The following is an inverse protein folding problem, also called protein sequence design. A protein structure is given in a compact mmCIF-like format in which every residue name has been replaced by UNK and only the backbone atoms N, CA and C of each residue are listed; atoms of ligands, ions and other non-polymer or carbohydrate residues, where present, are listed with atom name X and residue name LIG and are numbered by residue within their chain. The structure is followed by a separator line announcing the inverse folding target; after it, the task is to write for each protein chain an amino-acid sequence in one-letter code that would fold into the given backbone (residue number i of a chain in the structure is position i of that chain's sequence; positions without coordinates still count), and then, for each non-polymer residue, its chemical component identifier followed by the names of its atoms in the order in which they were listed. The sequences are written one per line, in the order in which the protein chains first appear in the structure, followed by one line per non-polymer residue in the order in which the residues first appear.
data_IF_210720514804
#
_entry.id   IF_210720514804
#
_cell.length_a   1.000
_cell.length_b   1.000
_cell.length_c   1.000
_cell.angle_alpha   90.00
_cell.angle_beta   90.00
_cell.angle_gamma   90.00
#
_symmetry.space_group_name_H-M   'P 1'
#
loop_
_entity.id
_entity.type
_entity.pdbx_description
1 polymer ?
#
# COMPACT_ATOMS: atom_id res chain seq x y z
N UNK A 1 10.86 0.72 70.35
CA UNK A 1 12.22 0.16 69.86
C UNK A 1 11.80 -1.56 69.51
N UNK A 2 12.16 -1.68 68.18
CA UNK A 2 12.25 -2.69 67.05
C UNK A 2 11.42 -3.99 68.00
N UNK A 3 11.15 -4.95 67.08
CA UNK A 3 11.53 -4.83 65.46
C UNK A 3 9.90 -5.71 64.98
N UNK A 4 9.84 -5.64 63.63
CA UNK A 4 9.02 -6.25 62.57
C UNK A 4 9.16 -7.67 62.38
N UNK A 5 7.82 -8.32 62.46
CA UNK A 5 7.55 -9.48 62.07
C UNK A 5 7.33 -9.78 60.63
N UNK A 6 8.68 -10.41 60.29
CA UNK A 6 8.54 -11.13 59.15
C UNK A 6 7.55 -12.39 58.98
N UNK A 7 6.15 -11.88 57.67
CA UNK A 7 6.09 -12.89 57.06
C UNK A 7 5.88 -13.16 55.90
N UNK A 8 7.10 -14.81 55.64
CA UNK A 8 7.33 -15.16 54.50
C UNK A 8 6.03 -15.64 53.68
N UNK A 9 6.96 -14.79 52.64
CA UNK A 9 5.71 -14.91 51.17
C UNK A 9 6.58 -16.24 50.60
N UNK A 10 5.91 -17.35 50.98
CA UNK A 10 6.21 -19.16 50.24
C UNK A 10 5.40 -18.92 49.52
N UNK A 11 5.45 -18.43 47.73
CA UNK A 11 5.71 -19.08 46.70
C UNK A 11 5.58 -18.30 45.71
N UNK A 12 6.80 -18.04 45.05
CA UNK A 12 7.00 -17.20 43.59
C UNK A 12 8.35 -17.58 43.20
N UNK A 13 8.18 -19.14 43.04
CA UNK A 13 9.10 -20.03 41.95
C UNK A 13 8.22 -21.30 41.37
N UNK A 14 7.45 -20.50 40.94
CA UNK A 14 6.64 -21.89 39.69
C UNK A 14 6.32 -20.57 38.30
N UNK A 15 7.01 -20.21 37.66
CA UNK A 15 6.49 -19.33 36.22
C UNK A 15 7.08 -20.36 35.94
N UNK A 16 6.01 -21.72 35.40
CA UNK A 16 5.82 -22.48 34.20
C UNK A 16 5.85 -22.05 33.23
N UNK A 17 6.19 -22.12 31.81
CA UNK A 17 6.16 -21.44 30.72
C UNK A 17 4.61 -21.27 30.30
N UNK A 18 4.08 -20.23 30.47
CA UNK A 18 2.99 -19.72 30.40
C UNK A 18 2.89 -18.92 29.28
N UNK A 19 2.24 -19.60 27.91
CA UNK A 19 2.08 -18.85 26.59
C UNK A 19 0.80 -17.55 26.38
N UNK A 20 -0.08 -17.64 26.97
CA UNK A 20 -1.01 -16.91 27.24
C UNK A 20 -1.92 -16.92 28.62
N UNK A 21 -2.37 -15.50 29.28
CA UNK A 21 -3.17 -15.92 30.13
C UNK A 21 -4.91 -15.27 30.11
N UNK A 22 -5.31 -15.91 30.56
CA UNK A 22 -6.85 -15.48 30.38
C UNK A 22 -7.33 -15.33 31.51
N UNK A 23 -8.18 -13.98 31.46
CA UNK A 23 -8.32 -13.14 33.13
C UNK A 23 -9.90 -13.21 32.49
N UNK A 24 -10.68 -13.52 33.95
CA UNK A 24 -12.52 -13.24 33.95
C UNK A 24 -12.49 -12.49 34.61
N UNK A 25 -13.12 -11.21 34.93
CA UNK A 25 -13.72 -10.31 35.48
C UNK A 25 -15.23 -10.15 35.96
N UNK A 26 -15.73 -10.74 37.35
CA UNK A 26 -17.01 -11.02 37.67
C UNK A 26 -17.15 -9.60 38.13
N UNK A 27 -18.52 -9.46 38.42
CA UNK A 27 -19.10 -8.56 39.40
C UNK A 27 -19.44 -9.12 40.40
N UNK A 28 -19.65 -8.30 41.22
CA UNK A 28 -19.79 -8.98 43.46
C UNK A 28 -21.02 -10.01 43.06
N UNK A 29 -21.96 -9.78 42.02
CA UNK A 29 -22.76 -10.85 41.82
C UNK A 29 -22.48 -11.87 41.03
N UNK A 30 -21.71 -12.32 40.60
CA UNK A 30 -20.49 -13.46 40.13
C UNK A 30 -20.96 -13.28 38.69
N UNK A 31 -21.80 -12.65 37.93
CA UNK A 31 -21.95 -11.75 36.66
C UNK A 31 -20.48 -11.79 35.83
N UNK A 32 -20.07 -12.27 35.16
CA UNK A 32 -18.63 -12.15 34.20
C UNK A 32 -19.04 -11.14 33.83
N UNK A 33 -18.04 -10.07 33.75
CA UNK A 33 -17.74 -8.76 33.17
C UNK A 33 -16.99 -8.94 32.11
N UNK A 34 -16.03 -9.40 31.95
CA UNK A 34 -14.73 -9.39 30.73
C UNK A 34 -14.18 -10.30 30.67
N UNK A 35 -14.03 -10.87 29.72
CA UNK A 35 -12.64 -11.82 29.73
C UNK A 35 -11.61 -10.95 28.90
N UNK A 36 -10.74 -11.30 29.06
CA UNK A 36 -9.02 -11.23 28.18
C UNK A 36 -8.09 -11.91 28.10
N UNK A 37 -7.34 -11.84 27.05
CA UNK A 37 -6.78 -12.86 26.51
C UNK A 37 -5.19 -12.04 26.76
N UNK A 38 -4.06 -12.02 27.68
CA UNK A 38 -2.93 -11.55 27.34
C UNK A 38 -1.76 -12.29 27.31
N UNK A 39 -1.39 -12.16 25.71
CA UNK A 39 -0.50 -12.96 25.31
C UNK A 39 1.07 -12.51 25.74
N UNK A 40 2.10 -13.91 26.52
CA UNK A 40 3.45 -13.71 27.17
C UNK A 40 4.44 -14.06 26.24
N UNK A 41 4.06 -15.20 25.46
CA UNK A 41 4.93 -15.46 24.69
C UNK A 41 5.24 -14.78 23.39
N UNK A 42 6.54 -14.15 23.18
CA UNK A 42 6.90 -13.21 21.77
C UNK A 42 6.72 -13.91 20.74
N UNK A 43 6.70 -15.37 20.36
CA UNK A 43 6.89 -15.86 19.00
C UNK A 43 4.86 -16.12 18.90
N UNK A 44 4.20 -15.74 19.86
CA UNK A 44 2.76 -16.22 19.57
C UNK A 44 2.41 -14.90 19.22
N UNK A 45 2.83 -13.27 19.41
CA UNK A 45 2.57 -12.05 19.38
C UNK A 45 3.08 -11.94 18.32
N UNK A 46 4.41 -12.44 17.86
CA UNK A 46 4.56 -12.32 16.34
C UNK A 46 3.63 -12.93 15.34
N UNK A 47 3.25 -14.10 15.49
CA UNK A 47 2.25 -14.90 14.93
C UNK A 47 0.60 -13.96 14.58
N UNK A 48 0.46 -13.43 16.09
CA UNK A 48 -0.81 -12.67 15.91
C UNK A 48 -0.92 -11.48 15.28
N UNK A 49 0.51 -10.51 15.13
CA UNK A 49 0.37 -9.67 14.18
C UNK A 49 0.69 -9.65 13.06
N UNK A 50 1.33 -11.21 12.55
CA UNK A 50 1.43 -11.25 11.09
C UNK A 50 0.30 -11.41 10.68
N UNK A 51 -0.96 -12.19 11.38
CA UNK A 51 -2.19 -12.65 10.66
C UNK A 51 -2.78 -11.31 10.63
N UNK A 52 -3.12 -10.63 11.78
CA UNK A 52 -4.15 -9.93 12.19
C UNK A 52 -3.43 -8.19 11.46
N UNK A 53 -2.31 -7.76 11.81
CA UNK A 53 -2.11 -6.80 11.15
C UNK A 53 -1.94 -5.80 12.25
N UNK A 54 -1.84 -4.68 12.07
CA UNK A 54 -2.24 -3.29 13.42
C UNK A 54 -3.81 -3.32 13.65
N UNK A 55 -4.44 -3.90 14.84
CA UNK A 55 -5.50 -3.79 15.17
C UNK A 55 -5.50 -2.16 15.85
N UNK A 56 -6.51 -1.91 15.97
CA UNK A 56 -7.16 -0.60 16.56
C UNK A 56 -7.09 -0.79 17.89
N UNK A 57 -6.24 -0.11 18.90
CA UNK A 57 -6.60 -0.18 20.23
C UNK A 57 -5.47 -1.37 21.07
N UNK A 58 -4.99 -2.17 20.10
CA UNK A 58 -3.76 -2.94 20.67
C UNK A 58 -2.29 -2.54 20.71
N UNK A 59 -1.72 -2.44 21.77
CA UNK A 59 0.02 -2.03 21.37
C UNK A 59 0.58 -3.13 21.37
N UNK A 60 1.52 -3.42 20.29
CA UNK A 60 2.34 -4.36 20.19
C UNK A 60 3.70 -3.98 20.22
N UNK A 61 4.06 -3.40 21.13
CA UNK A 61 5.64 -2.20 21.27
C UNK A 61 5.59 -2.00 22.47
N UNK A 62 4.78 -1.61 23.66
CA UNK A 62 5.28 -1.83 25.03
C UNK A 62 4.25 -2.76 25.62
N UNK A 63 4.70 -4.19 26.25
CA UNK A 63 4.21 -4.66 27.13
C UNK A 63 3.52 -5.62 26.25
N UNK A 64 2.77 -6.77 27.30
CA UNK A 64 2.04 -8.26 26.54
C UNK A 64 1.02 -7.33 26.42
N UNK A 65 0.91 -7.74 24.78
CA UNK A 65 -0.87 -7.24 24.08
C UNK A 65 -1.95 -8.14 24.96
N UNK A 66 -2.84 -7.40 24.99
CA UNK A 66 -4.23 -7.82 25.90
C UNK A 66 -5.30 -7.70 24.50
N UNK A 67 -6.30 -9.18 24.27
CA UNK A 67 -6.96 -9.39 23.56
C UNK A 67 -8.47 -9.62 24.19
N UNK A 68 -9.48 -9.13 23.58
CA UNK A 68 -10.75 -9.85 23.77
C UNK A 68 -10.58 -10.89 22.73
N UNK A 69 -11.15 -12.08 23.48
CA UNK A 69 -11.40 -13.43 22.55
C UNK A 69 -12.27 -13.01 21.54
N UNK A 70 -13.02 -12.60 21.55
CA UNK A 70 -13.65 -12.43 20.62
C UNK A 70 -13.57 -11.63 19.12
N UNK A 71 -11.89 -10.83 19.93
CA UNK A 71 -11.32 -9.67 18.02
C UNK A 71 -10.63 -11.74 17.95
N UNK A 72 -10.19 -12.21 18.36
CA UNK A 72 -9.05 -12.72 18.30
C UNK A 72 -10.05 -14.08 17.27
N UNK A 73 -11.25 -14.75 17.80
CA UNK A 73 -12.40 -15.38 16.84
C UNK A 73 -12.52 -15.05 15.77
N UNK A 74 -12.61 -13.80 15.46
CA UNK A 74 -12.51 -13.32 13.97
C UNK A 74 -11.79 -13.58 12.93
N UNK A 75 -10.85 -14.48 13.29
CA UNK A 75 -9.07 -14.29 12.58
C UNK A 75 -8.95 -16.03 12.90
N UNK A 76 -10.21 -16.93 13.47
CA UNK A 76 -9.74 -18.18 13.65
C UNK A 76 -8.92 -18.84 12.63
N UNK A 77 -10.04 -18.58 11.28
CA UNK A 77 -9.97 -19.11 10.43
C UNK A 77 -8.15 -18.69 9.27
N UNK A 78 -7.73 -17.60 9.49
CA UNK A 78 -6.70 -17.34 9.24
C UNK A 78 -5.22 -17.80 10.14
N UNK A 79 -5.73 -17.83 11.20
CA UNK A 79 -4.45 -18.84 12.07
C UNK A 79 -4.11 -19.86 12.41
N UNK A 80 -5.35 -20.84 11.48
CA UNK A 80 -5.26 -21.74 10.81
C UNK A 80 -4.96 -22.06 9.73
N UNK A 81 -4.54 -21.33 8.83
CA UNK A 81 -4.18 -20.81 7.41
C UNK A 81 -3.00 -20.39 7.41
N UNK A 82 -2.23 -19.88 8.99
CA UNK A 82 -0.99 -19.21 9.09
C UNK A 82 -0.21 -20.92 9.40
N UNK A 83 -0.74 -20.88 10.78
CA UNK A 83 -0.60 -22.42 10.95
C UNK A 83 0.10 -23.72 10.32
N UNK A 84 -0.65 -23.43 8.94
CA UNK A 84 -0.99 -24.62 8.34
C UNK A 84 0.70 -24.18 7.37
N UNK A 85 0.57 -23.33 7.17
CA UNK A 85 1.86 -21.73 6.08
C UNK A 85 3.17 -22.16 6.73
N UNK A 86 3.17 -21.99 7.85
CA UNK A 86 4.82 -22.39 8.90
C UNK A 86 5.54 -23.46 8.66
N UNK A 87 4.87 -24.64 7.78
CA UNK A 87 5.63 -25.88 7.71
C UNK A 87 6.28 -25.41 6.43
N UNK A 88 6.02 -24.71 5.84
CA UNK A 88 6.77 -24.29 4.17
C UNK A 88 7.15 -23.96 4.11
N UNK A 89 7.42 -23.09 5.28
CA UNK A 89 9.13 -21.97 5.39
C UNK A 89 10.56 -23.09 5.10
N UNK A 90 11.01 -22.88 4.40
CA UNK A 90 12.34 -23.36 4.39
C UNK A 90 13.54 -22.25 4.85
N UNK A 91 14.22 -22.70 5.92
CA UNK A 91 14.97 -21.53 6.41
C UNK A 91 15.95 -21.14 5.90
N UNK A 92 16.14 -19.66 5.13
CA UNK A 92 17.13 -19.13 4.27
C UNK A 92 18.41 -19.44 5.17
N UNK A 93 19.48 -19.91 4.07
CA UNK A 93 21.01 -20.28 4.69
C UNK A 93 21.77 -19.02 5.21
N UNK A 94 21.95 -18.54 6.70
CA UNK A 94 23.64 -18.99 7.07
C UNK A 94 23.82 -19.69 8.45
N UNK A 95 25.19 -19.87 8.30
CA UNK A 95 25.17 -20.82 8.55
C UNK A 95 25.27 -21.11 10.26
N UNK A 96 25.11 -20.00 11.33
CA UNK A 96 24.82 -20.07 12.72
C UNK A 96 23.73 -20.40 13.53
N UNK A 97 22.46 -19.89 12.84
CA UNK A 97 20.81 -20.08 13.57
C UNK A 97 20.01 -20.98 13.25
N UNK A 98 20.21 -21.85 12.64
CA UNK A 98 19.52 -23.07 11.96
C UNK A 98 18.74 -23.67 13.38
N UNK A 99 19.36 -24.30 13.80
CA UNK A 99 18.82 -24.84 14.85
C UNK A 99 17.79 -23.97 15.68
N UNK A 100 18.12 -22.40 16.01
CA UNK A 100 17.56 -21.46 16.71
C UNK A 100 16.03 -21.06 15.74
N UNK A 101 16.23 -21.14 14.89
CA UNK A 101 14.64 -20.81 13.87
C UNK A 101 14.12 -22.03 13.86
N UNK A 102 14.35 -23.26 13.73
CA UNK A 102 14.01 -24.31 13.83
C UNK A 102 12.80 -24.46 15.16
N UNK A 103 13.61 -24.04 16.14
CA UNK A 103 13.20 -24.04 17.76
C UNK A 103 11.88 -23.32 17.65
N UNK A 104 12.40 -22.00 17.11
CA UNK A 104 11.17 -21.17 16.91
C UNK A 104 9.71 -21.61 16.10
N UNK A 105 9.89 -21.92 15.06
CA UNK A 105 8.58 -21.97 14.00
C UNK A 105 8.46 -23.24 14.59
N UNK A 106 8.96 -24.54 15.51
CA UNK A 106 8.27 -25.26 16.24
C UNK A 106 7.87 -25.03 17.25
N UNK A 107 8.23 -23.83 17.90
CA UNK A 107 7.29 -23.42 19.56
C UNK A 107 6.17 -22.28 19.08
N UNK A 108 6.22 -21.91 18.02
CA UNK A 108 5.56 -20.67 17.73
C UNK A 108 4.44 -21.80 17.03
N UNK A 109 4.37 -22.50 16.51
CA UNK A 109 3.45 -23.56 16.31
C UNK A 109 2.35 -24.05 17.01
N UNK A 110 3.64 -24.38 17.68
CA UNK A 110 2.43 -25.08 19.33
C UNK A 110 2.12 -23.59 20.03
N UNK A 111 2.46 -22.93 20.38
CA UNK A 111 1.51 -21.81 20.75
C UNK A 111 0.98 -21.08 20.26
N UNK A 112 0.84 -21.47 18.99
CA UNK A 112 -0.65 -21.30 18.21
C UNK A 112 -1.73 -22.03 17.92
N UNK A 113 -1.38 -23.07 18.08
CA UNK A 113 -2.38 -24.73 17.98
C UNK A 113 -3.06 -24.73 18.93
N UNK A 114 -2.10 -24.25 20.43
CA UNK A 114 -3.11 -24.05 21.86
C UNK A 114 -3.93 -22.92 21.67
N UNK A 115 -3.56 -22.00 21.23
CA UNK A 115 -4.42 -20.66 21.33
C UNK A 115 -5.39 -20.91 20.35
N UNK A 116 -5.84 -21.58 19.32
CA UNK A 116 -7.10 -22.09 18.05
C UNK A 116 -7.67 -22.86 18.81
N UNK A 117 -7.54 -24.29 20.29
CA UNK A 117 -7.93 -24.85 20.15
C UNK A 117 -8.74 -24.27 21.47
N UNK A 118 -8.29 -23.50 22.43
CA UNK A 118 -8.83 -22.64 23.18
C UNK A 118 -10.23 -21.85 22.56
N UNK A 119 -9.85 -20.94 21.73
CA UNK A 119 -11.20 -20.25 20.94
C UNK A 119 -12.09 -21.33 19.74
N UNK A 120 -11.41 -22.31 19.86
CA UNK A 120 -12.39 -23.64 19.12
C UNK A 120 -13.00 -23.55 20.34
N UNK A 121 -12.94 -24.41 21.72
CA UNK A 121 -13.77 -24.46 22.93
C UNK A 121 -14.89 -23.59 23.00
N UNK A 122 -13.81 -22.21 23.43
CA UNK A 122 -14.70 -20.99 24.49
C UNK A 122 -15.97 -20.57 23.48
N UNK A 123 -16.12 -20.74 21.54
CA UNK A 123 -16.71 -20.43 21.14
C UNK A 123 -17.48 -21.70 20.47
N UNK A 124 -17.60 -22.81 20.76
CA UNK A 124 -18.65 -23.69 19.78
C UNK A 124 -19.56 -23.75 19.70
N UNK A 125 -20.64 -23.33 20.88
CA UNK A 125 -22.18 -23.25 20.94
C UNK A 125 -22.08 -22.33 19.78
N UNK A 126 -21.58 -20.70 20.14
CA UNK A 126 -21.42 -19.66 19.43
C UNK A 126 -21.61 -19.41 17.50
N UNK A 127 -20.34 -20.26 18.02
CA UNK A 127 -20.14 -21.09 16.00
C UNK A 127 -20.81 -21.39 15.49
N UNK A 128 -21.75 -22.03 16.08
CA UNK A 128 -22.48 -23.07 15.49
C UNK A 128 -23.91 -22.53 15.31
N UNK A 129 -24.35 -21.54 15.97
CA UNK A 129 -25.62 -20.86 16.03
C UNK A 129 -25.37 -19.78 14.44
N UNK A 130 -24.18 -18.99 15.31
CA UNK A 130 -23.74 -18.11 14.01
C UNK A 130 -23.48 -18.66 12.42
N UNK A 131 -23.02 -20.01 12.46
CA UNK A 131 -23.04 -20.18 10.68
C UNK A 131 -24.58 -20.54 10.42
N UNK A 132 -25.08 -21.35 11.12
CA UNK A 132 -26.66 -21.39 11.23
C UNK A 132 -27.44 -20.03 11.05
N UNK A 133 -27.30 -18.98 11.42
CA UNK A 133 -27.76 -17.73 10.98
C UNK A 133 -27.12 -16.80 10.00
N UNK A 134 -25.84 -17.09 9.90
CA UNK A 134 -25.58 -16.53 8.37
C UNK A 134 -25.85 -17.36 7.42
N UNK A 135 -25.68 -18.67 7.00
CA UNK A 135 -26.34 -19.60 6.15
C UNK A 135 -27.80 -19.13 5.77
N UNK A 136 -28.42 -18.53 6.79
CA UNK A 136 -30.11 -17.67 6.41
C UNK A 136 -29.66 -15.96 5.93
N UNK A 137 -28.29 -16.13 5.74
CA UNK A 137 -28.33 -14.49 5.95
C UNK A 137 -28.97 -13.13 7.11
N UNK A 138 -29.11 -13.92 8.01
CA UNK A 138 -29.86 -12.92 9.30
C UNK A 138 -29.07 -12.92 10.38
N UNK A 139 -29.27 -12.59 11.68
CA UNK A 139 -28.12 -12.35 12.89
C UNK A 139 -29.26 -11.65 13.95
N UNK A 140 -28.95 -12.06 15.17
CA UNK A 140 -29.20 -11.18 16.41
C UNK A 140 -28.53 -10.03 16.74
N UNK A 141 -28.67 -9.09 17.46
CA UNK A 141 -28.26 -7.92 18.80
C UNK A 141 -27.02 -8.96 19.19
N UNK A 142 -26.91 -10.42 19.74
CA UNK A 142 -25.74 -10.44 20.29
C UNK A 142 -24.87 -11.49 19.96
N UNK A 143 -25.18 -11.62 18.24
CA UNK A 143 -24.11 -12.02 17.46
C UNK A 143 -22.98 -10.72 16.96
N UNK A 144 -23.72 -9.56 16.71
CA UNK A 144 -23.27 -8.40 16.11
C UNK A 144 -21.86 -8.24 16.11
N UNK A 145 -21.08 -8.89 16.86
CA UNK A 145 -19.71 -8.68 17.15
C UNK A 145 -19.23 -9.86 15.81
N UNK A 146 -19.19 -10.39 15.85
CA UNK A 146 -18.98 -11.64 14.63
C UNK A 146 -19.61 -10.88 13.15
N UNK A 147 -20.05 -10.35 12.83
CA UNK A 147 -20.17 -9.74 11.26
C UNK A 147 -19.05 -8.33 11.16
N UNK A 148 -18.61 -8.28 11.96
CA UNK A 148 -17.15 -7.04 11.97
C UNK A 148 -15.93 -7.46 11.84
N UNK A 149 -14.97 -8.58 11.09
CA UNK A 149 -14.37 -8.95 10.91
C UNK A 149 -12.81 -7.42 10.70
N UNK A 150 -12.05 -6.75 11.60
CA UNK A 150 -11.21 -5.79 11.07
C UNK A 150 -10.83 -5.75 9.46
N UNK A 151 -10.33 -4.74 9.17
CA UNK A 151 -9.30 -4.71 7.54
C UNK A 151 -10.77 -5.27 6.38
N UNK A 152 -12.20 -6.03 7.01
CA UNK A 152 -13.01 -5.97 5.92
C UNK A 152 -13.44 -4.90 5.83
N UNK A 153 -14.37 -5.26 4.43
CA UNK A 153 -15.19 -3.59 3.10
C UNK A 153 -16.47 -3.65 3.89
N UNK A 154 -17.09 -2.64 3.91
CA UNK A 154 -18.74 -2.59 4.58
C UNK A 154 -18.93 -1.77 3.47
N UNK A 155 -20.58 -2.04 3.52
CA UNK A 155 -21.72 -1.41 2.98
C UNK A 155 -21.60 -0.18 3.46
N UNK A 156 -21.54 1.21 3.20
CA UNK A 156 -22.34 2.09 4.18
C UNK A 156 -22.85 3.52 3.66
N UNK A 157 -23.83 4.02 3.60
CA UNK A 157 -24.59 4.82 2.95
C UNK A 157 -23.55 6.33 2.91
N UNK A 158 -22.66 6.83 2.48
CA UNK A 158 -22.49 8.15 2.50
C UNK A 158 -22.92 9.47 2.80
N UNK A 159 -22.49 10.42 3.81
CA UNK A 159 -22.98 11.27 4.64
C UNK A 159 -23.33 12.53 3.67
N UNK A 160 -23.34 12.53 2.53
CA UNK A 160 -23.43 12.80 1.32
C UNK A 160 -24.20 13.05 0.41
N UNK A 161 -24.78 11.62 -0.03
CA UNK A 161 -25.63 10.81 -0.75
C UNK A 161 -26.18 9.28 -0.69
N UNK A 162 -27.59 9.68 -0.21
CA UNK A 162 -27.73 7.95 -0.14
C UNK A 162 -27.77 7.61 -1.59
N UNK A 163 -27.76 8.44 -2.53
CA UNK A 163 -27.70 7.25 -3.68
C UNK A 163 -26.05 6.89 -4.08
N UNK A 164 -25.11 7.20 -3.72
CA UNK A 164 -23.62 6.61 -3.90
C UNK A 164 -23.09 5.68 -2.75
N UNK A 165 -23.46 4.76 -3.30
CA UNK A 165 -22.68 3.41 -2.50
C UNK A 165 -21.31 3.82 -1.57
N UNK A 166 -21.17 3.71 -0.28
CA UNK A 166 -20.05 4.08 0.20
C UNK A 166 -19.53 2.55 0.98
N UNK A 167 -18.15 2.44 0.10
CA UNK A 167 -16.95 1.08 0.60
C UNK A 167 -16.29 1.82 1.82
N UNK A 168 -16.29 0.99 2.65
CA UNK A 168 -15.25 1.63 3.87
C UNK A 168 -14.53 0.30 4.59
N UNK A 169 -13.82 0.33 5.07
CA UNK A 169 -12.81 -0.79 5.85
C UNK A 169 -13.15 -0.56 7.84
N UNK A 170 -13.52 -1.91 7.73
CA UNK A 170 -13.77 -1.67 9.22
C UNK A 170 -12.37 -1.56 10.11
N UNK A 171 -12.46 -0.80 10.94
CA UNK A 171 -11.10 -0.48 11.72
C UNK A 171 -11.46 -1.30 13.35
N UNK A 172 -12.81 -1.21 13.46
CA UNK A 172 -13.35 -2.03 14.73
C UNK A 172 -14.51 -1.68 15.19
N UNK A 173 -15.60 -2.52 15.59
CA UNK A 173 -16.85 -2.91 15.80
C UNK A 173 -16.86 -3.56 17.42
N UNK A 174 -17.59 -2.24 18.37
CA UNK A 174 -17.39 -2.60 19.67
C UNK A 174 -18.97 -2.67 20.42
N UNK A 175 -19.74 -3.07 21.10
CA UNK A 175 -21.03 -2.69 21.81
C UNK A 175 -20.37 -1.87 22.81
N UNK A 176 -21.28 -0.38 23.34
CA UNK A 176 -21.54 0.46 23.77
C UNK A 176 -22.46 0.63 24.22
N UNK A 177 -22.26 1.30 25.57
CA UNK A 177 -23.40 2.08 26.38
C UNK A 177 -24.82 2.85 25.45
N UNK A 178 -25.58 2.67 24.97
CA UNK A 178 -26.58 3.61 24.38
C UNK A 178 -27.07 5.31 24.87
N UNK A 179 -26.13 6.11 24.24
CA UNK A 179 -26.04 7.81 24.56
C UNK A 179 -27.55 8.23 25.52
N UNK A 180 -28.43 8.08 25.33
CA UNK A 180 -29.99 8.23 25.29
C UNK A 180 -30.51 6.86 25.27
N UNK A 181 -31.10 5.71 25.93
CA UNK A 181 -31.38 4.66 25.98
C UNK A 181 -30.24 3.78 27.14
N UNK A 182 -31.45 2.86 28.04
CA UNK A 182 -31.02 2.15 28.71
C UNK A 182 -30.26 1.09 27.99
N UNK A 183 -30.82 0.62 26.67
CA UNK A 183 -30.05 -0.66 25.70
C UNK A 183 -29.17 -0.41 25.24
N UNK A 184 -28.20 -1.55 24.94
CA UNK A 184 -27.22 -0.98 24.35
C UNK A 184 -27.20 -1.27 23.12
N UNK A 185 -26.06 -0.23 22.64
CA UNK A 185 -25.76 0.01 21.28
C UNK A 185 -24.90 -0.69 20.45
N UNK A 186 -24.59 -0.82 19.13
CA UNK A 186 -23.29 -1.28 18.11
C UNK A 186 -22.76 -0.18 17.40
N UNK A 187 -21.34 -0.22 18.39
CA UNK A 187 -20.73 1.01 16.70
C UNK A 187 -19.80 0.58 15.99
N UNK A 188 -20.10 0.44 14.69
CA UNK A 188 -18.76 0.39 14.26
C UNK A 188 -18.21 1.76 13.11
N UNK A 189 -16.92 1.59 13.85
CA UNK A 189 -16.03 2.77 13.36
C UNK A 189 -15.27 2.18 11.69
N UNK A 190 -15.14 2.90 11.07
CA UNK A 190 -14.35 2.53 9.39
C UNK A 190 -13.85 3.52 8.87
N UNK A 191 -12.80 3.26 8.22
CA UNK A 191 -11.85 4.14 7.25
C UNK A 191 -12.57 4.46 5.95
N UNK A 192 -12.48 5.50 5.04
CA UNK A 192 -12.78 5.38 3.57
C UNK A 192 -12.01 6.64 3.02
N UNK A 193 -11.39 6.57 1.97
CA UNK A 193 -10.36 7.63 1.13
C UNK A 193 -11.15 8.77 0.90
N UNK A 194 -11.11 9.75 1.44
CA UNK A 194 -12.33 10.79 0.58
C UNK A 194 -10.81 12.16 -0.16
N UNK A 195 -11.65 12.47 -1.41
CA UNK A 195 -10.75 13.76 -2.03
C UNK A 195 -10.92 14.89 -2.10
N UNK A 196 -10.63 15.67 -1.25
CA UNK A 196 -10.52 17.28 -0.73
C UNK A 196 -10.47 18.18 -1.80
N UNK A 197 -10.40 17.75 -2.77
CA UNK A 197 -9.85 18.41 -4.15
C UNK A 197 -8.13 19.31 -4.32
N UNK A 198 -7.42 18.12 -3.58
CA UNK A 198 -6.01 19.00 -3.21
C UNK A 198 -5.58 17.25 -2.69
N UNK A 199 -5.88 16.67 -2.11
CA UNK A 199 -5.35 15.60 -1.52
C UNK A 199 -6.07 14.39 -1.45
N UNK A 200 -5.63 13.00 -1.37
CA UNK A 200 -6.71 12.04 -0.85
C UNK A 200 -6.15 11.90 0.70
N UNK A 201 -6.95 11.87 1.35
CA UNK A 201 -6.88 11.78 3.05
C UNK A 201 -7.92 10.23 3.20
N UNK A 202 -7.82 9.58 4.47
CA UNK A 202 -8.22 8.55 5.21
C UNK A 202 -9.61 9.59 5.83
N UNK A 203 -10.61 9.72 5.50
CA UNK A 203 -11.83 9.61 6.90
C UNK A 203 -12.09 8.58 7.99
N UNK A 204 -12.86 9.05 8.87
CA UNK A 204 -13.14 7.66 9.63
C UNK A 204 -14.45 8.39 9.59
N UNK A 205 -15.78 7.13 9.47
CA UNK A 205 -17.13 6.92 10.00
C UNK A 205 -17.11 6.30 10.72
N UNK A 206 -18.51 6.48 11.11
CA UNK A 206 -18.65 5.72 12.42
C UNK A 206 -20.01 5.89 12.60
N UNK A 207 -20.86 4.38 12.44
CA UNK A 207 -22.59 4.38 12.34
C UNK A 207 -22.57 3.12 13.69
N UNK A 208 -23.76 3.83 14.11
CA UNK A 208 -24.87 3.35 15.44
C UNK A 208 -25.63 2.43 15.18
N UNK A 209 -25.92 1.09 15.16
CA UNK A 209 -26.74 0.36 15.52
C UNK A 209 -27.59 0.48 16.80
N UNK A 210 -28.86 0.19 16.50
CA UNK A 210 -29.69 0.40 18.07
C UNK A 210 -30.19 -1.04 18.37
N UNK A 211 -30.08 -1.42 19.58
CA UNK A 211 -30.74 -2.37 19.84
C UNK A 211 -31.75 -2.85 19.64
N UNK A 212 -31.86 -4.42 18.94
CA UNK A 212 -33.48 -5.16 17.94
C UNK A 212 -33.65 -6.28 18.49
N UNK A 213 -34.93 -6.57 18.57
CA UNK A 213 -34.83 -7.96 19.58
C UNK A 213 -35.25 -9.09 17.94
N UNK A 214 -34.84 -10.06 18.30
CA UNK A 214 -35.21 -11.21 17.49
C UNK A 214 -33.91 -11.46 16.28
N UNK A 215 -34.25 -12.32 15.24
CA UNK A 215 -33.22 -12.45 14.14
C UNK A 215 -33.86 -11.06 12.99
N UNK A 216 -32.76 -10.16 12.30
CA UNK A 216 -33.34 -9.94 11.30
C UNK A 216 -32.11 -9.95 9.76
N UNK A 217 -32.46 -9.74 8.78
CA UNK A 217 -31.73 -9.92 7.74
C UNK A 217 -30.41 -8.69 7.87
N UNK A 218 -29.22 -9.15 7.63
CA UNK A 218 -28.14 -8.34 7.60
C UNK A 218 -28.14 -7.28 6.94
N UNK A 219 -28.65 -7.38 5.38
CA UNK A 219 -29.18 -6.14 4.80
C UNK A 219 -30.05 -5.36 5.01
N UNK A 220 -30.57 -5.35 6.37
CA UNK A 220 -31.39 -4.60 6.63
C UNK A 220 -30.88 -3.45 7.60
N UNK A 221 -29.83 -3.77 8.52
CA UNK A 221 -28.66 -3.19 9.01
C UNK A 221 -28.47 -1.81 8.20
N UNK A 222 -27.79 -0.45 9.11
CA UNK A 222 -27.66 0.46 8.44
C UNK A 222 -25.86 0.37 8.02
N UNK A 223 -25.18 -0.25 8.46
CA UNK A 223 -23.91 -0.79 8.10
C UNK A 223 -23.74 -2.40 7.76
N UNK A 224 -23.21 -3.09 6.72
CA UNK A 224 -23.42 -4.25 6.89
C UNK A 224 -21.86 -4.81 5.83
N UNK A 225 -21.71 -6.10 6.13
CA UNK A 225 -20.43 -6.38 5.35
C UNK A 225 -20.67 -6.62 3.90
N UNK A 226 -19.39 -5.98 3.08
CA UNK A 226 -20.14 -5.80 1.37
C UNK A 226 -20.49 -7.31 0.99
N UNK A 227 -20.11 -8.01 1.36
CA UNK A 227 -20.34 -9.70 0.68
C UNK A 227 -21.87 -10.10 0.83
N UNK A 228 -22.81 -9.40 1.53
CA UNK A 228 -24.66 -9.17 1.44
C UNK A 228 -24.88 -8.92 1.09
N UNK A 229 -24.52 -7.73 -0.03
CA UNK A 229 -24.86 -6.61 -1.03
C UNK A 229 -25.20 -7.38 -2.23
N UNK A 230 -26.42 -7.18 -2.88
CA UNK A 230 -26.39 -7.63 -4.11
C UNK A 230 -25.23 -7.61 -5.58
N UNK A 231 -25.52 -5.96 -5.42
CA UNK A 231 -24.39 -5.80 -6.15
C UNK A 231 -22.80 -5.93 -5.89
N UNK A 232 -22.25 -6.54 -4.83
CA UNK A 232 -20.57 -6.51 -4.05
C UNK A 232 -19.57 -6.05 -5.38
N UNK A 233 -19.89 -6.53 -6.66
CA UNK A 233 -19.05 -6.96 -7.53
C UNK A 233 -18.85 -5.46 -8.31
N UNK A 234 -20.07 -4.52 -8.65
CA UNK A 234 -19.70 -3.52 -8.83
C UNK A 234 -19.43 -2.46 -7.73
N UNK A 235 -19.47 -2.57 -6.93
CA UNK A 235 -19.86 -1.56 -5.57
C UNK A 235 -18.47 -1.76 -5.35
N UNK A 236 -17.59 -2.59 -5.67
CA UNK A 236 -16.24 -2.98 -5.27
C UNK A 236 -14.98 -1.97 -6.37
N UNK A 237 -15.85 -1.68 -7.28
CA UNK A 237 -15.00 -1.43 -8.39
C UNK A 237 -15.09 0.54 -8.08
N UNK A 238 -13.86 0.80 -8.17
CA UNK A 238 -13.24 2.37 -8.76
C UNK A 238 -13.00 3.03 -10.06
N UNK A 239 -13.09 4.09 -10.15
CA UNK A 239 -12.45 4.18 -11.56
C UNK A 239 -11.37 5.00 -11.47
N UNK A 240 -10.43 4.79 -11.93
CA UNK A 240 -9.03 5.44 -11.83
C UNK A 240 -8.11 5.44 -13.31
N UNK A 241 -7.09 6.48 -13.33
CA UNK A 241 -6.40 6.24 -14.37
C UNK A 241 -5.23 5.74 -13.98
N UNK A 242 -4.78 4.90 -15.27
CA UNK A 242 -3.88 3.83 -15.35
C UNK A 242 -2.72 4.47 -15.86
N UNK A 243 -1.63 4.81 -15.05
CA UNK A 243 -0.53 4.90 -15.65
C UNK A 243 0.36 4.06 -16.83
N UNK A 244 0.28 2.72 -16.50
CA UNK A 244 0.91 1.80 -17.52
C UNK A 244 -0.16 1.72 -19.19
N UNK A 245 -1.12 1.73 -19.46
CA UNK A 245 -2.05 1.41 -20.10
C UNK A 245 -2.20 3.10 -20.50
N UNK A 246 -2.41 4.49 -19.78
CA UNK A 246 -2.74 5.48 -20.33
C UNK A 246 -4.23 5.91 -20.49
N UNK A 247 -5.19 4.94 -19.78
CA UNK A 247 -6.45 4.61 -20.03
C UNK A 247 -7.03 4.92 -18.62
N UNK A 248 -8.04 5.33 -18.75
CA UNK A 248 -9.04 5.42 -17.45
C UNK A 248 -10.04 3.77 -17.06
N UNK A 249 -9.83 3.00 -16.42
CA UNK A 249 -9.79 1.92 -16.14
C UNK A 249 -10.90 1.97 -14.66
N UNK A 250 -11.53 0.82 -14.34
CA UNK A 250 -12.12 0.36 -13.10
C UNK A 250 -11.27 -1.14 -12.15
N UNK A 251 -11.07 -0.52 -10.80
CA UNK A 251 -9.52 -0.63 -10.40
C UNK A 251 -10.49 -1.62 -8.84
N UNK A 252 -10.37 -2.72 -8.69
CA UNK A 252 -10.96 -3.42 -7.53
C UNK A 252 -10.46 -2.62 -6.21
N UNK A 253 -11.37 -2.14 -4.85
CA UNK A 253 -10.48 -1.62 -3.81
C UNK A 253 -9.57 -2.31 -3.42
N UNK A 254 -9.44 -3.85 -3.21
CA UNK A 254 -8.91 -4.08 -2.21
C UNK A 254 -7.32 -4.68 -2.83
N UNK A 255 -7.14 -3.76 -3.63
CA UNK A 255 -6.00 -3.64 -4.34
C UNK A 255 -5.22 -2.23 -4.10
N UNK A 256 -5.66 -1.92 -3.88
CA UNK A 256 -5.45 -0.16 -2.96
C UNK A 256 -4.62 -0.34 -1.70
N UNK A 257 -3.26 0.29 -2.11
CA UNK A 257 -2.61 -0.17 -0.93
C UNK A 257 -1.69 1.71 -0.99
N UNK A 258 -1.45 2.10 0.23
CA UNK A 258 -0.59 3.26 0.06
C UNK A 258 0.97 3.27 -0.86
N UNK A 259 0.85 4.56 -1.40
CA UNK A 259 2.43 4.68 -2.60
C UNK A 259 3.58 4.07 -1.74
N UNK A 260 4.26 3.22 -2.32
CA UNK A 260 5.88 2.91 -1.90
C UNK A 260 6.91 3.79 -2.23
N UNK A 261 7.15 4.86 -1.61
CA UNK A 261 8.22 5.48 -2.37
C UNK A 261 9.25 4.99 -2.75
N UNK A 262 9.88 5.75 -3.75
CA UNK A 262 11.44 4.89 -3.80
C UNK A 262 12.34 5.93 -4.02
N UNK A 263 12.61 5.53 -2.38
CA UNK A 263 13.44 6.82 -1.02
C UNK A 263 15.28 6.81 -2.32
N UNK A 264 15.32 5.89 -2.76
CA UNK A 264 16.65 5.78 -3.71
C UNK A 264 16.45 6.46 -5.36
N UNK A 265 15.46 7.03 -5.40
CA UNK A 265 14.78 7.34 -6.72
C UNK A 265 16.14 8.46 -7.30
N UNK A 266 16.02 9.50 -6.36
CA UNK A 266 16.77 10.66 -6.17
C UNK A 266 18.59 10.56 -6.54
N UNK A 267 19.20 8.99 -5.85
CA UNK A 267 20.46 8.64 -5.79
C UNK A 267 20.51 8.37 -7.37
N UNK A 268 19.17 7.63 -7.80
CA UNK A 268 19.36 6.74 -8.87
C UNK A 268 19.34 8.10 -9.90
N UNK A 269 18.77 9.10 -10.26
CA UNK A 269 18.77 10.54 -10.98
C UNK A 269 19.87 10.93 -11.99
N UNK A 270 20.08 10.22 -13.22
CA UNK A 270 20.99 10.37 -13.92
C UNK A 270 21.12 12.29 -13.79
N UNK A 271 21.72 13.20 -13.58
CA UNK A 271 21.67 14.26 -13.44
C UNK A 271 23.04 15.24 -13.37
N UNK A 272 23.86 16.22 -13.67
CA UNK A 272 24.77 16.80 -13.17
C UNK A 272 24.44 17.79 -11.94
N UNK A 273 25.64 17.21 -11.24
CA UNK A 273 25.35 17.38 -9.40
C UNK A 273 24.96 19.20 -8.92
N UNK A 274 25.46 19.96 -10.10
CA UNK A 274 24.51 21.30 -10.22
C UNK A 274 23.28 21.06 -10.00
N UNK A 275 22.85 21.07 -11.34
CA UNK A 275 21.39 21.05 -11.26
C UNK A 275 20.34 19.98 -9.89
N UNK A 276 21.17 19.48 -9.36
CA UNK A 276 20.25 18.44 -8.55
C UNK A 276 20.38 19.55 -7.45
N UNK A 277 21.47 20.40 -6.92
CA UNK A 277 21.92 21.13 -5.85
C UNK A 277 20.65 22.11 -6.30
N UNK A 278 20.75 22.68 -7.42
CA UNK A 278 19.61 23.71 -7.77
C UNK A 278 17.87 23.44 -7.54
N UNK A 279 17.69 21.75 -7.85
CA UNK A 279 16.09 22.10 -7.93
C UNK A 279 15.86 21.64 -6.01
N UNK A 280 16.98 21.02 -5.37
CA UNK A 280 17.12 20.63 -3.54
C UNK A 280 16.96 22.12 -3.66
N UNK A 281 17.65 23.19 -3.61
CA UNK A 281 17.92 24.89 -3.03
C UNK A 281 16.69 25.17 -3.31
N UNK A 282 15.92 25.07 -4.63
CA UNK A 282 14.76 25.36 -5.08
C UNK A 282 13.51 24.80 -4.16
N UNK A 283 13.56 23.66 -3.96
CA UNK A 283 12.65 22.75 -3.33
C UNK A 283 12.38 23.13 -1.84
N UNK A 284 13.46 23.43 -1.40
CA UNK A 284 13.76 23.82 -0.05
C UNK A 284 12.86 25.37 0.14
N UNK A 285 13.54 26.14 -0.76
CA UNK A 285 12.88 27.52 -0.59
C UNK A 285 11.50 27.76 -0.94
N UNK A 286 10.99 26.79 -1.71
CA UNK A 286 9.01 26.68 -1.51
C UNK A 286 8.55 26.31 -0.58
N UNK A 287 9.14 25.31 -0.30
CA UNK A 287 8.46 24.73 1.36
C UNK A 287 8.28 25.87 2.41
N UNK A 288 10.33 26.41 2.54
CA UNK A 288 9.90 27.65 3.85
C UNK A 288 8.91 28.93 3.34
N UNK A 289 8.53 29.61 1.84
CA UNK A 289 7.88 30.33 1.72
C UNK A 289 6.51 29.78 1.86
N UNK A 290 6.26 28.53 1.99
CA UNK A 290 5.01 28.22 1.98
C UNK A 290 4.11 27.63 3.43
N UNK A 291 5.48 28.09 4.34
CA UNK A 291 4.95 28.16 5.71
C UNK A 291 4.54 29.36 6.33
N UNK A 292 5.00 30.45 5.34
CA UNK A 292 4.52 32.13 5.71
C UNK A 292 3.21 32.68 4.68
N UNK A 293 2.93 31.87 3.74
CA UNK A 293 1.54 32.50 2.71
C UNK A 293 0.24 31.82 2.99
N UNK A 294 -0.38 32.02 4.66
CA UNK A 294 -1.47 31.93 4.92
C UNK A 294 -2.24 33.41 4.74
N UNK A 295 -1.84 34.62 4.58
CA UNK A 295 -1.96 35.68 4.13
C UNK A 295 -1.50 36.59 2.91
N UNK A 296 -2.33 36.27 1.58
CA UNK A 296 -2.39 36.82 1.07
C UNK A 296 -3.46 37.05 -0.70
N UNK A 297 -4.55 37.69 -0.30
CA UNK A 297 -5.32 37.56 -1.25
C UNK A 297 -5.20 38.66 -2.28
N UNK A 298 -4.56 39.37 -3.29
CA UNK A 298 -4.23 39.95 -4.06
C UNK A 298 -4.93 40.29 -5.04
N UNK A 299 -6.12 40.75 -6.07
CA UNK A 299 -6.55 40.82 -7.30
C UNK A 299 -5.29 41.24 -8.11
N UNK A 300 -5.11 41.14 -9.16
CA UNK A 300 -4.41 42.23 -10.29
C UNK A 300 -5.35 42.09 -11.28
N UNK A 301 -6.12 43.28 -11.99
CA UNK A 301 -6.71 43.67 -13.27
C UNK A 301 -5.61 43.94 -13.70
N UNK A 302 -5.41 43.42 -15.14
CA UNK A 302 -4.99 44.22 -16.53
C UNK A 302 -5.60 44.00 -17.64
N UNK A 303 -5.71 44.59 -18.58
CA UNK A 303 -6.33 44.96 -20.14
C UNK A 303 -5.44 44.71 -20.84
N UNK A 304 -6.72 44.03 -22.06
CA UNK A 304 -6.11 43.17 -23.14
C UNK A 304 -5.52 44.16 -24.13
N UNK A 305 -5.41 43.36 -25.65
CA UNK A 305 -4.69 43.94 -26.58
C UNK A 305 -5.73 42.40 -27.47
N UNK A 306 -6.14 42.58 -28.24
CA UNK A 306 -6.36 41.98 -29.53
C UNK A 306 -5.93 41.58 -31.26
N UNK A 307 -6.03 40.56 -31.31
CA UNK A 307 -5.70 40.53 -32.91
C UNK A 307 -6.12 38.63 -33.55
N UNK A 308 -6.30 39.00 -34.80
CA UNK A 308 -7.27 38.20 -35.64
C UNK A 308 -6.61 36.61 -35.76
N UNK A 309 -7.60 35.88 -36.45
CA UNK A 309 -7.78 34.46 -36.35
C UNK A 309 -7.20 33.25 -37.38
N UNK A 310 -6.98 32.57 -37.03
CA UNK A 310 -7.06 31.55 -37.73
C UNK A 310 -7.69 29.65 -37.18
N UNK A 311 -8.84 28.94 -37.27
CA UNK A 311 -9.53 28.36 -36.43
C UNK A 311 -9.24 27.08 -36.16
N UNK A 312 -8.20 27.09 -36.29
CA UNK A 312 -8.26 25.53 -35.53
C UNK A 312 -6.76 25.66 -34.42
N UNK A 313 -6.17 27.04 -34.71
CA UNK A 313 -5.27 27.70 -33.57
C UNK A 313 -6.20 27.78 -32.25
N UNK A 314 -7.26 28.27 -32.43
CA UNK A 314 -8.12 28.87 -30.94
C UNK A 314 -8.25 28.14 -29.76
N UNK A 315 -8.36 26.76 -29.96
CA UNK A 315 -8.69 25.87 -29.16
C UNK A 315 -7.16 25.41 -28.34
N UNK A 316 -6.07 25.84 -29.75
CA UNK A 316 -4.92 25.60 -28.95
C UNK A 316 -4.25 26.90 -28.07
N UNK A 317 -4.47 27.82 -28.91
CA UNK A 317 -4.05 28.99 -28.24
C UNK A 317 -5.15 29.31 -26.74
N UNK A 318 -6.49 29.30 -26.93
CA UNK A 318 -7.20 29.27 -25.31
C UNK A 318 -6.41 28.32 -24.75
N UNK A 319 -6.18 27.01 -25.02
CA UNK A 319 -5.71 25.73 -23.69
C UNK A 319 -4.25 26.68 -23.50
N UNK A 320 -3.29 26.70 -24.16
CA UNK A 320 -1.91 27.99 -24.31
C UNK A 320 -2.20 28.83 -23.21
N UNK A 321 -3.11 29.95 -23.24
CA UNK A 321 -3.19 30.64 -22.46
C UNK A 321 -4.11 30.59 -21.27
N UNK A 322 -4.63 29.43 -21.34
CA UNK A 322 -5.20 29.03 -19.64
C UNK A 322 -4.07 28.03 -18.79
N UNK A 323 -3.90 27.13 -20.09
CA UNK A 323 -2.47 26.47 -18.96
C UNK A 323 -1.21 27.45 -18.65
N UNK A 324 -0.97 28.92 -19.73
CA UNK A 324 0.17 29.83 -18.90
C UNK A 324 -0.25 30.37 -18.04
N UNK A 325 -1.98 30.71 -17.97
CA UNK A 325 -2.17 31.30 -16.40
C UNK A 325 -2.42 30.42 -15.30
N UNK A 326 -2.77 29.27 -15.70
CA UNK A 326 -2.52 28.43 -14.69
C UNK A 326 -1.47 27.97 -13.78
N UNK A 327 0.11 27.88 -15.08
CA UNK A 327 1.52 28.08 -14.40
C UNK A 327 2.11 29.39 -13.61
N UNK A 328 1.66 30.71 -14.33
CA UNK A 328 1.58 31.75 -13.23
C UNK A 328 1.64 31.49 -11.96
N UNK A 329 -0.23 30.75 -11.43
CA UNK A 329 -0.53 30.98 -10.42
C UNK A 329 -0.53 29.56 -9.30
N UNK A 330 0.60 29.03 -10.43
CA UNK A 330 0.81 27.33 -9.92
C UNK A 330 1.54 27.15 -8.34
N UNK A 331 1.40 27.30 -7.36
CA UNK A 331 2.13 26.84 -5.82
C UNK A 331 2.50 26.06 -5.90
N UNK A 332 3.92 25.49 -6.79
CA UNK A 332 4.63 23.76 -6.41
C UNK A 332 5.60 23.90 -7.81
N UNK A 333 6.21 22.99 -7.95
CA UNK A 333 6.99 22.73 -8.78
C UNK A 333 6.11 21.54 -9.92
N UNK A 334 6.84 22.09 -11.54
CA UNK A 334 5.97 21.19 -12.37
C UNK A 334 7.16 20.77 -13.21
N UNK A 335 7.31 19.74 -12.76
CA UNK A 335 8.19 18.96 -14.33
C UNK A 335 7.14 18.98 -15.82
N UNK A 336 8.13 19.12 -17.18
CA UNK A 336 7.50 19.45 -17.73
C UNK A 336 8.82 18.27 -19.01
N UNK A 337 8.19 17.59 -20.03
CA UNK A 337 8.72 16.66 -20.77
C UNK A 337 8.55 17.26 -22.51
N UNK A 338 9.29 17.76 -23.04
CA UNK A 338 9.39 17.77 -24.45
C UNK A 338 10.07 16.78 -25.05
N UNK A 339 9.64 16.72 -26.17
CA UNK A 339 10.49 15.53 -27.41
C UNK A 339 11.05 16.74 -28.54
N UNK A 340 10.54 18.34 -28.40
CA UNK A 340 11.48 18.78 -29.27
C UNK A 340 11.44 20.35 -28.53
N UNK A 341 12.25 20.75 -28.38
CA UNK A 341 12.70 22.46 -27.90
C UNK A 341 12.30 23.10 -28.72
N UNK A 342 11.98 23.03 -29.79
CA UNK A 342 12.05 24.39 -30.74
C UNK A 342 10.43 25.07 -30.82
N UNK A 343 9.33 24.63 -30.00
CA UNK A 343 8.15 24.14 -29.96
C UNK A 343 7.62 25.52 -29.04
N UNK A 344 8.77 26.34 -27.80
CA UNK A 344 8.00 27.66 -27.44
C UNK A 344 8.64 28.69 -27.73
N UNK A 345 7.29 29.59 -27.80
CA UNK A 345 7.75 30.74 -27.63
C UNK A 345 8.46 31.33 -25.81
N UNK A 346 8.73 33.09 -26.61
CA UNK A 346 9.50 33.30 -25.63
C UNK A 346 8.96 33.73 -24.34
N UNK A 347 7.62 33.53 -24.37
CA UNK A 347 6.90 34.20 -22.87
C UNK A 347 6.59 32.61 -22.16
N UNK A 348 6.58 31.76 -23.27
CA UNK A 348 6.64 30.45 -21.88
C UNK A 348 7.87 29.90 -21.36
N UNK A 349 9.08 30.29 -22.22
CA UNK A 349 10.53 29.96 -21.80
C UNK A 349 10.74 31.00 -20.66
N UNK A 350 10.28 32.31 -20.44
CA UNK A 350 10.51 32.87 -19.61
C UNK A 350 9.81 32.68 -18.13
N UNK A 351 9.08 31.64 -17.98
CA UNK A 351 8.30 31.10 -16.90
C UNK A 351 8.88 29.77 -16.25
N UNK A 352 10.03 29.21 -17.11
CA UNK A 352 10.83 27.75 -16.87
C UNK A 352 11.97 27.97 -15.95
N UNK A 353 11.96 28.13 -14.73
CA UNK A 353 13.32 28.15 -13.87
C UNK A 353 14.52 27.27 -14.27
N UNK A 354 14.31 26.47 -14.55
CA UNK A 354 15.31 25.05 -15.56
C UNK A 354 14.99 24.56 -16.28
N UNK A 355 15.80 24.50 -17.11
CA UNK A 355 15.97 23.90 -18.39
C UNK A 355 17.32 22.72 -18.80
N UNK A 356 16.66 20.99 -18.45
CA UNK A 356 17.72 20.38 -18.59
C UNK A 356 17.20 19.70 -20.26
N UNK A 357 18.64 19.59 -20.69
CA UNK A 357 18.64 18.99 -22.08
C UNK A 357 19.64 17.50 -21.47
N UNK A 358 18.63 16.72 -21.93
CA UNK A 358 18.89 14.96 -21.85
C UNK A 358 19.52 14.51 -23.18
N UNK A 359 20.88 14.61 -23.31
CA UNK A 359 21.75 14.51 -24.41
C UNK A 359 21.85 12.87 -23.92
N UNK A 360 21.91 12.04 -25.41
CA UNK A 360 22.88 10.87 -25.28
C UNK A 360 23.51 10.32 -24.57
N UNK A 361 23.30 9.04 -23.58
CA UNK A 361 23.97 8.99 -21.98
C UNK A 361 25.37 8.75 -22.26
N UNK A 362 26.22 9.27 -21.77
CA UNK A 362 27.37 8.91 -21.76
C UNK A 362 28.51 7.65 -20.98
N UNK A 363 29.22 6.86 -21.18
CA UNK A 363 29.71 5.80 -20.94
C UNK A 363 30.00 5.77 -19.09
N UNK A 364 30.08 6.19 -18.60
CA UNK A 364 29.60 6.00 -16.80
C UNK A 364 27.71 5.94 -16.63
N UNK A 365 27.01 6.47 -17.46
CA UNK A 365 25.66 6.69 -17.27
C UNK A 365 25.10 5.60 -18.01
N UNK A 366 25.64 5.10 -19.03
CA UNK A 366 24.83 3.52 -19.42
C UNK A 366 25.63 2.35 -18.55
N UNK A 367 26.77 2.60 -18.20
CA UNK A 367 27.35 1.32 -17.37
C UNK A 367 26.61 1.23 -15.71
N UNK A 368 25.97 2.39 -15.13
CA UNK A 368 24.88 3.04 -13.89
C UNK A 368 23.22 2.45 -14.66
N UNK A 369 22.89 2.87 -15.33
CA UNK A 369 21.72 1.99 -16.22
C UNK A 369 21.54 0.83 -16.42
N UNK A 370 22.71 0.33 -17.35
CA UNK A 370 22.68 -1.29 -17.08
C UNK A 370 22.80 -2.00 -15.77
N UNK A 371 23.77 -1.83 -15.07
CA UNK A 371 23.83 -2.26 -13.74
C UNK A 371 22.28 -2.39 -13.17
N UNK A 372 21.87 -1.53 -13.01
CA UNK A 372 20.50 -1.31 -12.54
C UNK A 372 19.74 -2.15 -13.37
N UNK A 373 19.45 -1.90 -14.50
CA UNK A 373 18.71 -3.02 -14.73
C UNK A 373 18.45 -4.48 -14.58
N UNK A 374 20.37 -4.83 -14.55
CA UNK A 374 20.29 -6.09 -14.12
C UNK A 374 19.67 -6.17 -13.04
N UNK A 375 20.24 -5.39 -11.80
CA UNK A 375 19.97 -5.03 -10.04
C UNK A 375 18.17 -5.73 -9.86
N UNK A 376 17.37 -4.82 -10.96
CA UNK A 376 16.06 -5.32 -11.04
C UNK A 376 15.63 -6.34 -11.28
N UNK A 377 16.26 -6.90 -12.48
CA UNK A 377 15.85 -8.15 -12.56
C UNK A 377 15.92 -8.93 -11.50
N UNK A 378 17.29 -9.50 -11.40
CA UNK A 378 17.71 -9.97 -9.92
C UNK A 378 16.80 -10.04 -8.69
N UNK A 379 16.57 -8.68 -8.22
CA UNK A 379 15.68 -8.60 -7.00
C UNK A 379 13.80 -9.20 -7.52
N UNK A 380 13.28 -9.22 -8.54
CA UNK A 380 12.64 -9.55 -8.83
C UNK A 380 11.80 -11.29 -9.29
N UNK A 381 13.71 -11.67 -8.74
CA UNK A 381 13.41 -13.49 -8.71
C UNK A 381 13.06 -14.06 -9.92
N UNK A 382 13.16 -13.59 -10.87
CA UNK A 382 12.91 -14.18 -12.10
C UNK A 382 13.75 -15.40 -12.80
N UNK A 383 15.10 -15.05 -12.45
CA UNK A 383 16.13 -15.91 -13.06
C UNK A 383 17.43 -16.14 -11.94
N UNK A 384 18.38 -16.75 -11.57
CA UNK A 384 19.74 -16.84 -11.67
C UNK A 384 20.57 -15.79 -12.46
N UNK A 385 21.11 -15.58 -12.25
CA UNK A 385 22.06 -14.39 -12.95
C UNK A 385 23.45 -14.65 -12.50
N UNK A 386 24.49 -14.64 -13.88
CA UNK A 386 25.49 -14.68 -13.68
C UNK A 386 26.23 -13.52 -13.28
N UNK A 387 27.48 -13.80 -12.07
CA UNK A 387 28.41 -12.74 -11.93
C UNK A 387 29.27 -11.88 -13.26
N UNK A 388 28.37 -10.76 -13.43
CA UNK A 388 29.25 -10.09 -14.46
C UNK A 388 30.15 -9.27 -13.95
N UNK A 389 31.31 -8.99 -14.46
CA UNK A 389 32.75 -8.63 -14.44
C UNK A 389 32.42 -6.92 -14.67
N UNK A 390 33.41 -6.05 -14.37
CA UNK A 390 33.18 -4.57 -14.84
C UNK A 390 33.74 -4.52 -15.98
N UNK A 391 34.56 -5.02 -16.48
CA UNK A 391 35.50 -5.54 -17.83
C UNK A 391 34.22 -6.18 -18.81
N UNK A 392 32.98 -6.52 -18.45
CA UNK A 392 32.12 -6.94 -19.93
C UNK A 392 31.46 -6.26 -19.84
N UNK A 393 30.76 -5.34 -18.42
CA UNK A 393 29.80 -4.24 -18.62
C UNK A 393 30.24 -3.36 -19.39
N UNK A 394 32.06 -2.97 -19.35
CA UNK A 394 32.63 -1.90 -20.25
C UNK A 394 32.25 -2.36 -21.72
N UNK A 395 32.48 -3.57 -22.13
CA UNK A 395 32.38 -3.80 -23.40
C UNK A 395 30.38 -3.62 -24.45
N UNK A 396 29.78 -3.75 -23.39
CA UNK A 396 28.45 -3.62 -23.53
C UNK A 396 28.00 -2.23 -23.51
N UNK A 397 28.70 -1.55 -23.24
CA UNK A 397 28.46 -0.13 -22.78
C UNK A 397 29.18 0.62 -24.56
N UNK A 398 29.91 0.27 -25.24
CA UNK A 398 30.68 1.24 -26.23
C UNK A 398 29.52 1.19 -27.68
N UNK A 399 28.39 0.68 -27.44
CA UNK A 399 27.55 0.31 -28.21
C UNK A 399 26.33 1.71 -28.09
N UNK A 400 26.17 2.82 -29.14
CA UNK A 400 25.33 3.89 -29.36
C UNK A 400 23.88 3.69 -29.07
N UNK A 401 23.35 3.16 -27.72
CA UNK A 401 22.16 2.48 -27.40
C UNK A 401 21.79 4.01 -26.14
N UNK A 402 20.38 4.38 -26.75
CA UNK A 402 19.84 4.70 -25.67
C UNK A 402 19.12 4.49 -24.44
N UNK A 403 18.95 4.96 -23.60
CA UNK A 403 18.90 4.18 -21.94
C UNK A 403 17.80 3.44 -22.23
N UNK A 404 16.71 3.89 -22.50
CA UNK A 404 14.97 2.90 -23.06
C UNK A 404 15.83 1.99 -23.90
N UNK A 405 16.47 2.06 -24.78
CA UNK A 405 16.62 0.45 -25.76
C UNK A 405 17.80 -0.19 -24.78
N UNK A 406 18.57 0.38 -23.77
CA UNK A 406 19.39 -0.86 -22.99
C UNK A 406 18.52 -1.15 -22.09
N UNK A 407 17.58 -0.39 -21.56
CA UNK A 407 16.36 -1.25 -20.72
C UNK A 407 15.74 -2.54 -21.35
N UNK A 408 15.03 -1.64 -22.66
CA UNK A 408 14.31 -3.32 -23.69
C UNK A 408 15.25 -3.90 -24.03
N UNK A 409 16.52 -4.06 -24.07
CA UNK A 409 17.53 -5.01 -24.69
C UNK A 409 17.85 -5.74 -23.04
N UNK A 410 17.91 -5.20 -21.62
CA UNK A 410 17.75 -6.53 -20.34
C UNK A 410 16.51 -6.92 -20.79
N UNK A 411 14.92 -6.58 -20.65
CA UNK A 411 14.16 -7.20 -20.42
C UNK A 411 14.25 -8.27 -21.97
N UNK A 412 14.74 -7.77 -23.35
CA UNK A 412 14.54 -9.21 -23.98
C UNK A 412 15.45 -9.96 -23.72
N UNK A 413 16.53 -9.96 -23.54
CA UNK A 413 17.46 -10.96 -22.46
C UNK A 413 17.40 -11.57 -21.87
N UNK A 414 16.05 -11.19 -20.64
CA UNK A 414 15.49 -12.01 -19.71
C UNK A 414 14.98 -13.20 -20.37
N UNK A 415 14.09 -12.26 -21.15
CA UNK A 415 13.23 -13.42 -22.08
C UNK A 415 14.07 -14.74 -22.78
N UNK A 416 14.83 -14.30 -23.29
CA UNK A 416 15.89 -15.17 -24.42
C UNK A 416 16.56 -16.01 -23.33
N UNK A 417 16.92 -15.43 -22.13
CA UNK A 417 18.02 -16.91 -21.05
C UNK A 417 16.31 -18.03 -20.60
N UNK A 418 15.36 -17.35 -20.25
CA UNK A 418 14.30 -18.10 -19.81
C UNK A 418 13.42 -18.98 -20.85
N UNK A 419 13.46 -18.54 -22.17
CA UNK A 419 13.30 -19.53 -23.64
C UNK A 419 14.28 -20.91 -23.26
N UNK A 420 15.81 -20.20 -23.27
CA UNK A 420 16.65 -20.97 -23.56
C UNK A 420 16.80 -21.92 -22.00
N UNK A 421 16.49 -21.39 -20.76
CA UNK A 421 16.72 -22.57 -19.43
C UNK A 421 17.82 -22.15 -19.00
N UNK A 422 18.64 -20.98 -19.49
CA UNK A 422 19.75 -20.91 -19.14
C UNK A 422 20.03 -19.65 -17.64
N UNK A 423 20.49 -19.54 -17.25
CA UNK A 423 21.12 -18.29 -16.11
C UNK A 423 21.20 -16.65 -16.90
N UNK A 424 20.86 -15.45 -16.73
CA UNK A 424 21.19 -14.62 -17.81
C UNK A 424 22.67 -14.29 -17.53
N UNK A 425 23.56 -13.86 -18.77
CA UNK A 425 25.01 -13.88 -18.91
C UNK A 425 24.83 -12.82 -20.05
N UNK A 426 25.90 -12.84 -20.06
CA UNK A 426 26.43 -11.44 -20.81
C UNK A 426 26.06 -12.13 -22.25
N UNK A 427 26.68 -13.37 -22.89
CA UNK A 427 26.22 -13.50 -24.03
C UNK A 427 24.96 -13.55 -24.64
N UNK A 428 23.36 -13.05 -23.35
CA UNK A 428 22.19 -12.75 -23.85
C UNK A 428 22.50 -11.30 -24.27
N UNK A 429 23.02 -10.50 -23.52
CA UNK A 429 22.75 -9.18 -23.78
C UNK A 429 23.38 -9.03 -24.63
N UNK A 430 24.74 -9.47 -25.71
CA UNK A 430 25.26 -9.44 -26.49
C UNK A 430 24.06 -9.55 -27.60
N UNK A 431 23.58 -10.96 -27.53
CA UNK A 431 23.14 -11.54 -28.83
C UNK A 431 21.90 -10.05 -29.23
N UNK A 432 21.19 -10.21 -28.55
CA UNK A 432 20.25 -8.61 -28.24
C UNK A 432 20.57 -7.60 -28.50
N UNK A 433 21.57 -7.24 -28.31
CA UNK A 433 22.30 -6.20 -28.86
C UNK A 433 22.69 -6.08 -30.07
N UNK A 434 23.13 -7.11 -30.80
CA UNK A 434 23.89 -7.53 -31.93
C UNK A 434 22.23 -7.37 -33.13
N UNK A 435 21.75 -7.95 -32.90
CA UNK A 435 20.31 -8.18 -33.47
C UNK A 435 19.83 -6.56 -33.28
N UNK A 436 19.62 -6.03 -32.72
CA UNK A 436 19.32 -4.40 -32.52
C UNK A 436 19.89 -3.54 -33.12
N UNK A 437 21.57 -3.65 -33.01
CA UNK A 437 22.43 -2.52 -34.47
C UNK A 437 22.09 -3.22 -35.06
N UNK A 438 22.04 -4.37 -35.82
CA UNK A 438 21.91 -5.18 -37.52
C UNK A 438 20.23 -4.44 -37.95
N UNK A 439 19.13 -4.38 -37.08
CA UNK A 439 17.97 -4.15 -37.35
C UNK A 439 18.32 -2.59 -37.58
N UNK A 440 18.79 -1.66 -36.76
CA UNK A 440 19.43 -0.11 -37.19
C UNK A 440 19.57 0.39 -37.92
N UNK A 441 21.14 -0.77 -38.43
CA UNK A 441 21.61 -0.28 -40.01
C UNK A 441 20.93 -0.44 -41.05
N UNK A 442 19.66 -1.57 -41.13
CA UNK A 442 19.04 -1.82 -42.01
C UNK A 442 17.63 -0.72 -42.07
N UNK A 443 17.33 -0.43 -41.21
CA UNK A 443 16.25 1.15 -41.12
C UNK A 443 17.04 2.43 -41.75
N UNK A 444 18.27 2.47 -41.49
CA UNK A 444 19.01 3.67 -41.45
C UNK A 444 19.58 3.91 -42.73
N UNK A 445 19.32 2.88 -43.94
CA UNK A 445 19.79 2.79 -45.36
C UNK A 445 18.58 2.79 -45.97
N UNK A 446 16.95 3.16 -45.41
CA UNK A 446 16.26 4.05 -46.73
C UNK A 446 16.40 5.54 -46.44
N UNK A 447 16.84 6.12 -47.04
CA UNK A 447 16.32 7.51 -47.79
C UNK A 447 14.99 7.76 -48.09
N UNK A 448 14.49 8.02 -46.84
CA UNK A 448 12.86 9.34 -46.73
C UNK A 448 13.25 10.32 -47.36
N UNK A 449 13.59 10.32 -49.10
CA UNK A 449 13.75 11.65 -49.08
C UNK A 449 12.52 12.00 -50.37
N UNK A 450 11.77 11.17 -50.46
CA UNK A 450 10.43 11.12 -51.49
C UNK A 450 9.07 11.02 -51.54
N UNK A 451 9.44 11.45 -50.11
CA UNK A 451 7.32 11.26 -49.34
C UNK A 451 6.65 12.59 -48.85
N UNK A 452 7.50 13.69 -48.98
CA UNK A 452 6.92 14.92 -48.70
C UNK A 452 7.78 16.14 -49.87
N UNK A 453 6.69 15.51 -51.43
CA UNK A 453 6.63 16.55 -52.39
C UNK A 453 5.32 17.31 -52.17
#
# INVERSE_FOLDING_TARGET
MEPAAERGNHDATQTEDCIFLIRRDFNCDKTQIKTTVEVKDSLLEECIQNVTGNIFGINFTEGNPVFDPKILFLYLDDFRSHHDSLEQVRPYNKKDHWLENQWNIVSAKRSLKLLIEYLEEEFAEGKKNLDLMLGKGVITFDLLWALWKPHTLIYSPTYRCHDVPGVSMVICAEKCKGRLSTNPEYSVEARFVDFNGKTLTYKTLKQEIQHFDGAVNITSLPVYPLQYHKDEARIRLIVGYSLASLEWLEFDVRCIDDVKWNEEAWDSLVLDEKMKELIKASVASHISNSAFDVNNGAMAKRKGLTKKYNCLDVERDSLVATLSRRLESFQGIIFLTCDTIRVFDEAFQSRIDFFQKYDKPDRKSKSIILKRAISRVTALNLCETETFSDEEYGKLVESDLSGREVEKAVELALSLAEARKEPLGVRHLQDVMDIQEKFRCDFGKKDYGNYFS
#
